data_IF_516541981500
#
_entry.id   IF_516541981500
#
_cell.length_a   1.000
_cell.length_b   1.000
_cell.length_c   1.000
_cell.angle_alpha   90.00
_cell.angle_beta   90.00
_cell.angle_gamma   90.00
#
_symmetry.space_group_name_H-M   'P 1'
#
loop_
_entity.id
_entity.type
_entity.pdbx_description
1 polymer ?
#
# COMPACT_ATOMS: atom_id res chain seq x y z
N UNK A 1 13.96 -19.05 11.56
CA UNK A 1 12.73 -17.73 10.39
C UNK A 1 12.60 -18.70 9.40
N UNK A 2 11.73 -19.54 9.39
CA UNK A 2 11.57 -20.57 8.16
C UNK A 2 10.87 -19.85 6.42
N UNK A 3 11.53 -21.01 5.89
CA UNK A 3 11.11 -20.21 4.47
C UNK A 3 10.17 -20.41 3.95
N UNK A 4 9.12 -20.68 4.64
CA UNK A 4 8.15 -21.43 4.57
C UNK A 4 6.61 -20.40 3.64
N UNK A 5 7.38 -18.67 4.23
CA UNK A 5 6.50 -17.85 3.50
C UNK A 5 4.95 -17.86 3.50
N UNK A 6 4.27 -18.78 4.57
CA UNK A 6 2.50 -18.78 4.40
C UNK A 6 1.98 -17.59 5.36
N UNK A 7 1.51 -16.93 5.30
CA UNK A 7 0.83 -15.46 5.89
C UNK A 7 -0.73 -16.36 6.02
N UNK A 8 -0.61 -16.02 7.52
CA UNK A 8 -1.75 -16.63 8.27
C UNK A 8 -3.26 -15.81 7.56
N UNK A 9 -3.82 -16.06 6.75
CA UNK A 9 -5.04 -15.79 6.05
C UNK A 9 -6.76 -16.19 6.58
N UNK A 10 -7.49 -15.24 6.48
CA UNK A 10 -8.74 -15.78 7.55
C UNK A 10 -9.23 -16.47 6.51
N UNK A 11 -10.58 -17.01 6.42
CA UNK A 11 -11.32 -17.66 5.54
C UNK A 11 -12.10 -17.30 4.12
N UNK A 12 -11.86 -15.91 4.42
CA UNK A 12 -11.92 -15.10 2.78
C UNK A 12 -10.82 -14.64 2.19
N UNK A 13 -9.46 -15.39 2.82
CA UNK A 13 -8.09 -14.75 2.25
C UNK A 13 -7.70 -13.05 2.70
N UNK A 14 -8.66 -12.82 3.66
CA UNK A 14 -7.36 -11.25 4.24
C UNK A 14 -6.28 -12.26 5.05
N UNK A 15 -5.41 -11.30 4.45
CA UNK A 15 -4.11 -11.24 5.66
C UNK A 15 -4.60 -10.87 6.60
N UNK A 16 -4.04 -11.53 7.67
CA UNK A 16 -4.19 -11.14 9.04
C UNK A 16 -3.26 -10.47 9.29
N UNK A 17 -2.80 -8.82 9.02
CA UNK A 17 -1.87 -7.98 9.00
C UNK A 17 -2.18 -6.91 10.11
N UNK A 18 -1.00 -6.99 10.75
CA UNK A 18 -1.09 -5.92 12.19
C UNK A 18 -1.25 -4.35 11.43
N UNK A 19 -0.81 -4.20 10.05
CA UNK A 19 -1.02 -2.97 9.05
C UNK A 19 -2.56 -2.91 8.45
N UNK A 20 -3.64 -2.41 8.47
CA UNK A 20 -4.55 -2.32 7.45
C UNK A 20 -3.92 -1.08 6.92
N UNK A 21 -4.02 -1.40 4.90
CA UNK A 21 -4.18 -0.94 3.94
C UNK A 21 -4.92 0.22 3.91
N UNK A 22 -4.65 1.53 3.96
CA UNK A 22 -6.06 2.90 4.26
C UNK A 22 -6.65 2.99 2.85
N UNK A 23 -5.99 3.10 1.68
CA UNK A 23 -6.21 2.89 0.27
C UNK A 23 -5.60 1.36 -0.48
N UNK A 24 -6.97 0.98 -0.83
CA UNK A 24 -6.65 -0.27 -1.69
C UNK A 24 -5.64 0.61 -2.92
N UNK A 25 -6.00 1.75 -3.47
CA UNK A 25 -5.38 2.10 -4.97
C UNK A 25 -4.17 2.49 -4.33
N UNK A 26 -3.06 2.93 -5.04
CA UNK A 26 -2.34 3.87 -5.08
C UNK A 26 -2.08 4.53 -5.30
N UNK A 27 -1.88 5.89 -4.34
CA UNK A 27 -2.21 7.61 -4.53
C UNK A 27 -1.25 8.18 -6.10
N UNK A 28 -1.66 8.63 -7.11
CA UNK A 28 -0.95 8.91 -7.65
C UNK A 28 -0.34 10.65 -7.91
N UNK A 29 0.56 11.14 -8.05
CA UNK A 29 0.48 12.94 -8.26
C UNK A 29 -0.50 13.37 -9.41
N UNK A 30 -1.15 14.05 -9.09
CA UNK A 30 -2.23 15.14 -10.21
C UNK A 30 -1.85 15.60 -10.85
N UNK A 31 -2.35 16.16 -12.12
CA UNK A 31 -1.71 16.64 -13.27
C UNK A 31 -1.04 17.67 -12.87
N UNK A 32 -1.18 18.60 -12.41
CA UNK A 32 -0.76 20.31 -11.86
C UNK A 32 0.37 20.00 -10.70
N UNK A 33 0.64 18.73 -10.09
CA UNK A 33 1.61 18.23 -9.72
C UNK A 33 3.29 18.05 -10.89
N UNK A 34 2.41 17.14 -12.02
CA UNK A 34 3.40 16.95 -12.73
C UNK A 34 3.65 18.09 -13.73
N UNK A 35 2.60 19.06 -13.94
CA UNK A 35 3.27 19.90 -14.37
C UNK A 35 4.60 20.67 -13.74
N UNK A 36 4.04 21.29 -12.86
CA UNK A 36 5.32 21.74 -11.58
C UNK A 36 6.52 21.34 -11.45
N UNK A 37 6.15 19.78 -11.37
CA UNK A 37 7.56 18.71 -11.08
C UNK A 37 7.60 17.36 -11.95
N UNK A 38 7.84 17.34 -12.82
CA UNK A 38 8.00 16.16 -13.95
C UNK A 38 8.59 15.18 -13.53
N UNK A 39 9.39 15.18 -11.83
CA UNK A 39 10.09 14.06 -11.31
C UNK A 39 9.24 13.33 -10.18
N UNK A 40 7.70 13.78 -10.20
CA UNK A 40 6.61 13.15 -10.01
C UNK A 40 6.14 11.99 -10.24
N UNK A 41 6.35 12.09 -11.66
CA UNK A 41 5.67 11.32 -12.88
C UNK A 41 5.88 9.71 -12.31
N UNK A 42 6.87 9.83 -11.40
CA UNK A 42 7.43 8.01 -11.14
C UNK A 42 6.32 7.61 -9.77
N UNK A 43 6.50 8.82 -8.47
CA UNK A 43 5.56 8.41 -7.40
C UNK A 43 4.35 7.92 -7.07
N UNK A 44 4.49 6.91 -6.28
CA UNK A 44 2.96 6.14 -5.73
C UNK A 44 3.42 5.67 -4.49
N UNK A 45 2.39 6.94 -3.87
CA UNK A 45 2.47 6.64 -2.51
C UNK A 45 1.15 5.69 -2.14
N UNK A 46 1.89 4.70 -1.15
CA UNK A 46 1.04 4.01 -0.39
C UNK A 46 1.21 4.11 1.29
N UNK A 47 -0.28 3.93 1.90
CA UNK A 47 -0.35 4.25 3.14
C UNK A 47 -1.10 3.05 4.28
N UNK A 48 -0.71 2.90 4.91
CA UNK A 48 -1.47 1.83 5.98
C UNK A 48 -1.19 2.25 7.59
N UNK A 49 -2.32 1.85 8.11
CA UNK A 49 -2.55 2.40 9.92
C UNK A 49 -2.31 0.97 10.52
N UNK A 50 -1.90 1.19 11.56
CA UNK A 50 -1.61 0.31 13.01
C UNK A 50 -2.96 -0.16 13.13
N UNK A 51 -3.19 -1.16 13.24
CA UNK A 51 -4.44 -2.16 14.03
C UNK A 51 -4.17 -1.86 15.41
N UNK A 52 -4.81 -1.15 15.97
CA UNK A 52 -4.83 -0.87 17.96
C UNK A 52 -5.19 -2.35 18.41
#
# INVERSE_FOLDING_TARGET
GDSSGKQEQDFFGNVDSPLVAINRRVIVPSEEELERNPRARSAKLRIAEKKV
#
